data_IF_704169986267
#
_entry.id   IF_704169986267
#
_cell.length_a   1.000
_cell.length_b   1.000
_cell.length_c   1.000
_cell.angle_alpha   90.00
_cell.angle_beta   90.00
_cell.angle_gamma   90.00
#
_symmetry.space_group_name_H-M   'P 1'
#
loop_
_entity.id
_entity.type
_entity.pdbx_description
1 polymer ?
#
# COMPACT_ATOMS: atom_id res chain seq x y z
N UNK A 1 16.02 24.04 -8.04
CA UNK A 1 14.53 24.13 -8.09
C UNK A 1 14.08 22.69 -6.45
N UNK A 2 13.66 23.13 -5.23
CA UNK A 2 13.54 22.34 -5.03
C UNK A 2 11.98 21.27 -4.94
N UNK A 3 11.81 20.38 -5.57
CA UNK A 3 10.71 20.27 -6.06
C UNK A 3 9.86 19.70 -4.47
N UNK A 4 9.10 20.30 -4.35
CA UNK A 4 8.17 20.06 -3.26
C UNK A 4 7.12 19.00 -3.37
N UNK A 5 7.83 17.82 -2.73
CA UNK A 5 7.11 16.49 -2.95
C UNK A 5 6.07 16.16 -1.70
N UNK A 6 5.10 16.28 -2.11
CA UNK A 6 4.06 16.13 -1.16
C UNK A 6 3.76 14.82 -0.89
N UNK A 7 3.36 14.18 -0.05
CA UNK A 7 3.12 12.92 0.35
C UNK A 7 1.99 12.83 1.27
N UNK A 8 1.54 11.63 1.15
CA UNK A 8 0.10 10.86 1.78
C UNK A 8 0.28 9.52 1.58
N UNK A 9 -0.59 9.06 2.71
CA UNK A 9 -0.66 8.32 3.71
C UNK A 9 -1.97 6.86 3.71
N UNK A 10 -1.92 5.96 3.05
CA UNK A 10 -3.17 5.55 3.00
C UNK A 10 -2.99 4.32 4.44
N UNK A 11 -3.98 4.31 5.05
CA UNK A 11 -4.24 2.72 5.88
C UNK A 11 -4.96 1.77 5.16
N UNK A 12 -4.17 0.61 4.87
CA UNK A 12 -4.65 -1.09 4.35
C UNK A 12 -5.50 -1.68 4.87
N UNK A 13 -6.32 -1.93 4.92
CA UNK A 13 -7.12 -3.22 5.63
C UNK A 13 -8.30 -4.17 4.25
N UNK A 14 -7.87 -5.63 5.03
CA UNK A 14 -8.94 -6.71 4.37
C UNK A 14 -9.71 -6.50 5.26
N UNK A 15 -11.35 -6.56 4.21
CA UNK A 15 -12.83 -6.02 4.55
C UNK A 15 -13.62 -7.01 4.01
N UNK A 16 -14.30 -7.22 4.84
CA UNK A 16 -15.40 -8.23 3.85
C UNK A 16 -16.48 -6.93 3.52
N UNK A 17 -16.69 -7.13 1.90
CA UNK A 17 -18.10 -6.49 1.16
C UNK A 17 -19.20 -6.99 1.29
N UNK A 18 -20.18 -6.37 1.88
CA UNK A 18 -21.41 -6.40 2.85
C UNK A 18 -22.45 -6.63 1.58
N UNK A 19 -21.99 -6.03 0.25
CA UNK A 19 -22.91 -6.64 -0.94
C UNK A 19 -22.68 -7.60 -1.81
N UNK A 20 -21.03 -8.07 -2.12
CA UNK A 20 -20.87 -8.99 -2.55
C UNK A 20 -20.07 -10.30 -1.83
N UNK A 21 -20.57 -10.51 -0.55
CA UNK A 21 -20.40 -10.72 0.30
C UNK A 21 -18.80 -11.81 0.71
N UNK A 22 -17.87 -10.85 -0.34
CA UNK A 22 -16.53 -11.17 -0.42
C UNK A 22 -15.33 -10.27 0.55
N UNK A 23 -14.48 -10.81 0.42
CA UNK A 23 -13.48 -10.01 0.99
C UNK A 23 -12.56 -9.14 -0.23
N UNK A 24 -12.66 -8.01 0.47
CA UNK A 24 -12.37 -7.10 -0.73
C UNK A 24 -10.87 -6.45 0.07
N UNK A 25 -9.84 -5.86 -0.16
CA UNK A 25 -9.17 -4.93 -0.13
C UNK A 25 -9.63 -3.47 -0.11
N UNK A 26 -8.81 -2.74 1.28
CA UNK A 26 -9.50 -1.15 1.45
C UNK A 26 -8.55 -0.18 1.77
N UNK A 27 -7.92 0.89 1.23
CA UNK A 27 -7.09 1.79 1.40
C UNK A 27 -8.20 3.16 1.47
N UNK A 28 -7.66 3.89 3.19
CA UNK A 28 -8.36 4.45 3.64
C UNK A 28 -7.37 5.69 3.61
N UNK A 29 -7.34 6.93 3.48
CA UNK A 29 -6.03 8.00 3.55
C UNK A 29 -6.38 8.55 5.04
N UNK A 30 -5.10 8.71 5.51
CA UNK A 30 -5.03 8.90 7.06
C UNK A 30 -4.75 10.23 7.51
N UNK A 31 -4.22 11.06 6.13
CA UNK A 31 -3.23 12.14 6.48
C UNK A 31 -3.98 13.47 5.36
N UNK A 32 -4.91 13.14 4.85
CA UNK A 32 -5.88 13.88 3.97
C UNK A 32 -6.87 14.87 3.60
N UNK A 33 -7.16 16.08 3.62
CA UNK A 33 -8.49 16.45 3.67
C UNK A 33 -9.32 15.89 3.13
N UNK A 34 -9.60 14.42 2.57
CA UNK A 34 -10.77 14.49 1.68
C UNK A 34 -10.31 12.84 2.35
N UNK A 35 -11.69 12.25 2.71
CA UNK A 35 -11.35 10.83 3.51
C UNK A 35 -12.48 9.85 2.73
N UNK A 36 -12.37 10.01 1.87
CA UNK A 36 -13.01 8.65 1.20
C UNK A 36 -11.74 7.65 0.30
N UNK A 37 -11.94 6.71 0.58
CA UNK A 37 -10.92 5.66 0.42
C UNK A 37 -11.48 5.04 -0.92
N UNK A 38 -10.46 4.26 -1.32
CA UNK A 38 -10.58 3.06 -2.54
C UNK A 38 -10.57 1.71 -1.96
N UNK A 39 -11.66 0.51 -2.63
CA UNK A 39 -11.60 -1.05 -2.57
C UNK A 39 -11.40 -1.31 -3.66
N UNK A 40 -10.84 -2.62 -3.45
CA UNK A 40 -10.53 -3.43 -4.82
C UNK A 40 -10.14 -4.98 -4.49
N UNK A 41 -10.22 -5.70 -5.17
CA UNK A 41 -10.39 -7.24 -4.92
C UNK A 41 -8.74 -7.95 -4.85
N UNK A 42 -8.01 -7.12 -5.67
CA UNK A 42 -6.67 -7.35 -5.35
C UNK A 42 -6.00 -6.37 -5.07
N UNK A 43 -4.69 -6.39 -4.21
CA UNK A 43 -3.81 -5.59 -3.96
C UNK A 43 -3.05 -4.31 -4.96
N UNK A 44 -2.76 -5.17 -6.04
CA UNK A 44 -2.29 -4.47 -7.13
C UNK A 44 -3.50 -3.67 -7.79
N UNK A 45 -5.04 -3.80 -7.92
CA UNK A 45 -5.62 -3.08 -8.07
C UNK A 45 -6.05 -2.26 -7.24
N UNK A 46 -6.03 -2.57 -6.07
CA UNK A 46 -5.77 -1.15 -4.80
C UNK A 46 -5.21 0.14 -5.14
N UNK A 47 -3.52 -0.85 -5.19
CA UNK A 47 -2.74 0.12 -5.75
C UNK A 47 -2.72 1.14 -6.91
N UNK A 48 -3.46 0.60 -8.16
CA UNK A 48 -3.28 1.26 -8.80
C UNK A 48 -4.82 2.57 -8.77
N UNK A 49 -5.40 2.24 -8.03
CA UNK A 49 -6.42 2.70 -7.81
C UNK A 49 -6.11 3.97 -6.71
N UNK A 50 -5.02 3.84 -5.58
CA UNK A 50 -4.80 4.55 -5.00
C UNK A 50 -3.84 5.27 -5.53
N UNK A 51 -3.25 5.56 -6.63
CA UNK A 51 -2.03 6.05 -7.74
C UNK A 51 -3.04 7.03 -8.27
N UNK A 52 -4.26 6.46 -8.85
CA UNK A 52 -5.15 7.55 -9.66
C UNK A 52 -6.45 8.55 -8.76
N UNK A 53 -6.11 8.29 -7.51
CA UNK A 53 -6.92 9.09 -6.78
C UNK A 53 -5.71 10.58 -5.55
N UNK A 54 -4.53 10.08 -5.68
CA UNK A 54 -3.77 10.52 -4.92
C UNK A 54 -3.97 11.89 -4.70
N UNK A 55 -3.90 12.67 -5.92
CA UNK A 55 -3.86 13.77 -6.25
C UNK A 55 -5.15 14.74 -5.63
N UNK A 56 -6.03 14.32 -6.28
CA UNK A 56 -7.41 14.42 -5.91
C UNK A 56 -7.86 14.39 -4.49
N UNK A 57 -7.44 13.46 -3.53
CA UNK A 57 -7.59 13.07 -2.32
C UNK A 57 -6.59 14.24 -1.31
N UNK A 58 -5.67 14.60 -2.07
CA UNK A 58 -4.66 15.89 -1.31
C UNK A 58 -5.31 17.18 -1.79
N UNK A 59 -6.37 17.56 -2.94
CA UNK A 59 -6.42 18.43 -3.26
C UNK A 59 -5.25 19.10 -4.05
N UNK A 60 -4.79 18.41 -4.74
CA UNK A 60 -3.48 19.19 -5.80
C UNK A 60 -3.51 18.89 -6.69
N UNK A 61 -2.59 19.76 -8.31
CA UNK A 61 -2.76 19.24 -9.05
C UNK A 61 -2.00 17.96 -10.20
N UNK A 62 -2.22 17.43 -10.87
CA UNK A 62 -1.88 15.88 -11.19
C UNK A 62 -0.06 15.91 -11.39
N UNK A 63 0.36 17.40 -11.84
CA UNK A 63 1.94 17.72 -12.25
C UNK A 63 2.48 17.79 -10.82
N UNK A 64 2.19 17.88 -9.66
CA UNK A 64 3.00 17.80 -8.49
C UNK A 64 3.29 16.35 -8.40
N UNK A 65 4.59 15.98 -7.62
CA UNK A 65 5.23 15.06 -7.37
C UNK A 65 4.50 14.72 -6.03
N UNK A 66 3.83 13.23 -5.95
CA UNK A 66 3.10 12.88 -4.16
C UNK A 66 3.36 11.57 -4.36
N UNK A 67 4.31 11.49 -3.63
CA UNK A 67 4.27 10.06 -2.73
C UNK A 67 3.65 9.34 -1.76
N UNK A 68 3.52 7.94 -2.24
CA UNK A 68 2.23 7.49 -1.48
C UNK A 68 2.61 6.55 -0.57
N UNK A 69 2.46 6.65 0.79
CA UNK A 69 2.85 5.54 2.17
C UNK A 69 2.05 4.76 2.08
N UNK A 70 2.01 2.97 2.48
CA UNK A 70 0.96 2.45 2.61
C UNK A 70 1.34 1.77 4.26
N UNK A 71 -0.19 1.98 5.06
CA UNK A 71 0.28 1.55 6.67
C UNK A 71 -0.90 0.05 6.37
N UNK A 72 -0.13 -1.41 6.39
CA UNK A 72 -1.29 -2.31 6.51
C UNK A 72 -1.68 -2.42 7.61
N UNK A 73 -2.80 -2.80 7.81
CA UNK A 73 -3.64 -3.29 9.55
C UNK A 73 -3.85 -4.56 8.73
N UNK A 74 -3.31 -5.61 8.58
CA UNK A 74 -3.82 -6.82 8.39
C UNK A 74 -4.05 -7.78 9.89
N UNK A 75 -5.28 -8.33 9.79
CA UNK A 75 -5.48 -9.37 11.08
C UNK A 75 -4.55 -10.51 11.31
N UNK A 76 -4.17 -10.19 12.81
CA UNK A 76 -2.66 -11.29 13.19
C UNK A 76 -1.31 -10.92 12.52
N UNK A 77 -1.26 -9.83 11.44
CA UNK A 77 0.22 -9.19 11.47
C UNK A 77 0.33 -7.96 12.54
N UNK A 78 1.24 -8.32 13.09
CA UNK A 78 1.71 -7.42 14.03
C UNK A 78 2.79 -5.86 13.17
N UNK A 79 2.38 -5.00 13.55
CA UNK A 79 3.07 -4.07 12.62
C UNK A 79 4.90 -4.37 12.71
N UNK A 80 5.26 -4.69 13.96
CA UNK A 80 6.61 -5.35 14.07
C UNK A 80 7.11 -6.83 12.50
N UNK A 81 6.14 -7.61 12.89
CA UNK A 81 6.39 -8.82 11.74
C UNK A 81 6.18 -7.76 10.55
N UNK A 82 5.15 -6.84 10.09
CA UNK A 82 5.41 -6.02 8.74
C UNK A 82 6.63 -5.46 8.69
N UNK A 83 7.19 -4.82 9.66
CA UNK A 83 8.60 -4.12 9.42
C UNK A 83 9.33 -4.96 9.17
N UNK A 84 9.50 -5.94 10.01
CA UNK A 84 10.77 -6.94 9.54
C UNK A 84 10.78 -8.06 8.17
N UNK A 85 9.33 -7.85 7.88
CA UNK A 85 9.32 -8.99 6.34
C UNK A 85 9.37 -7.87 5.20
N UNK A 86 9.42 -6.43 5.44
CA UNK A 86 10.05 -5.22 4.47
C UNK A 86 11.57 -4.93 4.38
N UNK A 87 12.17 -5.32 5.37
CA UNK A 87 13.84 -4.95 5.65
C UNK A 87 14.64 -6.23 5.43
N UNK A 88 13.64 -7.53 5.56
CA UNK A 88 14.13 -8.57 4.71
C UNK A 88 13.95 -8.51 2.89
N UNK A 89 12.75 -8.23 2.61
CA UNK A 89 12.51 -8.23 1.55
C UNK A 89 13.39 -6.76 0.99
N UNK A 90 13.53 -6.04 1.33
CA UNK A 90 14.67 -5.15 0.88
C UNK A 90 15.96 -5.32 0.82
N UNK A 91 16.82 -6.25 1.15
CA UNK A 91 17.90 -6.88 1.77
C UNK A 91 17.99 -8.06 0.68
N UNK A 92 17.10 -9.03 -0.01
CA UNK A 92 16.84 -10.12 -0.74
C UNK A 92 16.79 -9.29 -2.01
N UNK A 93 15.95 -8.24 -2.11
CA UNK A 93 16.64 -7.12 -3.63
C UNK A 93 18.03 -6.73 -3.82
N UNK A 94 17.99 -6.37 -2.73
CA UNK A 94 20.01 -5.95 -2.92
C UNK A 94 21.04 -6.84 -2.94
N UNK A 95 20.32 -8.50 -3.02
CA UNK A 95 21.19 -9.33 -3.14
C UNK A 95 21.08 -9.30 -4.21
N UNK A 96 19.98 -9.22 -4.86
CA UNK A 96 20.17 -9.52 -6.49
C UNK A 96 19.01 -10.49 -6.88
N UNK A 97 18.26 -11.40 -5.76
CA UNK A 97 17.39 -12.50 -5.97
C UNK A 97 16.25 -12.00 -6.97
N UNK A 98 16.14 -12.72 -7.46
CA UNK A 98 14.53 -13.17 -8.46
C UNK A 98 13.32 -13.21 -7.56
N UNK A 99 12.35 -12.91 -7.89
CA UNK A 99 10.94 -12.86 -6.94
C UNK A 99 10.85 -13.77 -6.42
N UNK A 100 10.86 -15.27 -7.62
CA UNK A 100 11.00 -16.67 -7.48
C UNK A 100 11.82 -17.55 -6.16
N UNK A 101 13.13 -16.78 -6.78
CA UNK A 101 14.09 -17.33 -5.72
C UNK A 101 13.75 -16.65 -3.76
N UNK A 102 12.91 -15.21 -3.62
CA UNK A 102 12.73 -14.85 -2.22
C UNK A 102 11.04 -15.76 -2.09
N UNK A 103 10.36 -15.74 -2.97
CA UNK A 103 8.89 -16.73 -2.50
C UNK A 103 9.89 -18.44 -2.28
N UNK A 104 10.69 -19.20 -2.86
CA UNK A 104 11.03 -20.51 -2.20
C UNK A 104 11.78 -20.51 -0.71
N UNK A 105 12.66 -19.13 -0.83
CA UNK A 105 13.37 -19.26 0.62
C UNK A 105 12.21 -19.03 1.64
N UNK A 106 11.03 -18.31 1.22
CA UNK A 106 10.07 -17.74 2.59
C UNK A 106 9.38 -19.05 2.72
N UNK A 107 9.28 -19.73 1.53
CA UNK A 107 8.09 -21.40 1.92
C UNK A 107 9.17 -22.02 2.49
N UNK A 108 10.46 -22.18 2.98
CA UNK A 108 11.39 -23.12 2.76
C UNK A 108 11.86 -23.24 4.53
N UNK A 109 11.63 -21.68 5.40
CA UNK A 109 11.95 -21.34 6.39
C UNK A 109 10.90 -21.39 7.56
#
# INVERSE_FOLDING_TARGET
MTSISHKVTFRVSRERALDLDAEIWYAGPVDAPIRSGVSAETLVELRAAVESVKHFVLGVPEDVNVTVEYLYDLPGVSAEVWRAHRELRARLCDAGLSEGDRVELLLSA
#
